data_IF_977757923988
#
_entry.id   IF_977757923988
#
_cell.length_a   1.000
_cell.length_b   1.000
_cell.length_c   1.000
_cell.angle_alpha   90.00
_cell.angle_beta   90.00
_cell.angle_gamma   90.00
#
_symmetry.space_group_name_H-M   'P 1'
#
loop_
_entity.id
_entity.type
_entity.pdbx_description
1 polymer ?
#
# COMPACT_ATOMS: atom_id res chain seq x y z
N UNK A 1 19.23 3.93 -7.40
CA UNK A 1 18.67 4.13 -6.38
C UNK A 1 16.89 4.34 -6.91
N UNK A 2 16.21 3.41 -6.56
CA UNK A 2 14.64 3.54 -6.61
C UNK A 2 14.01 3.73 -5.81
N UNK A 3 12.56 4.28 -5.47
CA UNK A 3 11.69 3.95 -4.25
C UNK A 3 10.80 3.38 -4.67
N UNK A 4 10.21 2.44 -3.79
CA UNK A 4 8.72 1.80 -4.30
C UNK A 4 8.22 2.27 -3.04
N UNK A 5 7.08 2.55 -3.43
CA UNK A 5 5.63 3.03 -2.20
C UNK A 5 4.45 2.01 -1.68
N UNK A 6 3.93 1.27 -1.24
CA UNK A 6 2.89 0.78 -1.21
C UNK A 6 1.78 2.29 -1.04
N UNK A 7 0.40 2.10 -1.52
CA UNK A 7 -0.44 3.54 -1.31
C UNK A 7 -1.30 3.34 0.25
N UNK A 8 -2.31 2.23 0.51
CA UNK A 8 -2.86 2.62 1.70
C UNK A 8 -1.88 2.09 2.47
N UNK A 9 -2.03 3.54 3.90
CA UNK A 9 -1.70 3.81 4.96
C UNK A 9 -0.14 3.80 4.65
N UNK A 10 0.65 4.45 3.79
CA UNK A 10 1.67 4.94 3.27
C UNK A 10 1.88 6.05 2.49
N UNK A 11 0.70 6.20 1.47
CA UNK A 11 1.07 7.70 0.75
C UNK A 11 -0.61 8.32 1.38
N UNK A 12 -1.61 7.70 1.50
CA UNK A 12 -3.03 8.15 1.69
C UNK A 12 -3.41 7.32 3.10
N UNK A 13 -3.67 7.97 4.12
CA UNK A 13 -4.38 7.81 4.93
C UNK A 13 -5.30 7.11 5.15
N UNK A 14 -5.94 6.15 4.47
CA UNK A 14 -7.09 5.46 4.12
C UNK A 14 -7.47 4.03 4.73
N UNK A 15 -6.55 3.30 5.66
CA UNK A 15 -6.77 2.47 6.58
C UNK A 15 -7.84 1.97 7.79
N UNK A 16 -7.53 3.31 8.29
CA UNK A 16 -8.67 3.76 9.62
C UNK A 16 -10.22 3.33 8.93
N UNK A 17 -10.32 4.33 7.25
CA UNK A 17 -11.82 4.13 6.45
C UNK A 17 -12.13 2.82 6.22
N UNK A 18 -10.98 1.99 5.75
CA UNK A 18 -11.49 0.48 5.37
C UNK A 18 -11.75 -0.46 6.63
N UNK A 19 -10.89 0.05 7.72
CA UNK A 19 -11.31 -0.51 9.34
C UNK A 19 -12.90 -0.61 9.79
N UNK A 20 -13.58 0.29 9.27
CA UNK A 20 -14.72 0.83 9.75
C UNK A 20 -16.26 0.18 8.85
N UNK A 21 -15.17 0.52 7.50
CA UNK A 21 -15.82 -0.50 6.14
C UNK A 21 -16.33 -1.78 6.35
N UNK A 22 -15.18 -2.68 6.34
CA UNK A 22 -14.72 -4.08 6.51
C UNK A 22 -15.71 -4.46 7.74
N UNK A 23 -15.19 -4.28 9.27
CA UNK A 23 -15.93 -4.35 10.47
C UNK A 23 -17.46 -4.41 10.18
N UNK A 24 -17.66 -3.72 9.68
CA UNK A 24 -19.10 -3.53 9.15
C UNK A 24 -19.90 -5.08 8.61
N UNK A 25 -19.06 -5.37 7.33
CA UNK A 25 -19.22 -6.45 6.63
C UNK A 25 -18.86 -7.49 7.06
N UNK A 26 -17.69 -7.76 7.92
CA UNK A 26 -17.36 -8.69 8.67
C UNK A 26 -18.55 -9.02 9.53
N UNK A 27 -19.42 -8.19 10.71
CA UNK A 27 -20.25 -8.41 11.40
C UNK A 27 -21.69 -8.84 10.59
N UNK A 28 -21.90 -8.16 9.47
CA UNK A 28 -23.51 -8.19 8.63
C UNK A 28 -23.64 -9.63 8.20
N UNK A 29 -22.16 -10.16 7.62
CA UNK A 29 -22.17 -11.30 6.78
C UNK A 29 -21.53 -12.60 7.64
N UNK A 30 -20.26 -12.58 8.37
CA UNK A 30 -19.72 -13.43 9.18
C UNK A 30 -19.88 -13.83 10.40
N UNK A 31 -20.62 -12.20 11.23
CA UNK A 31 -20.59 -12.54 12.27
C UNK A 31 -19.15 -12.44 13.43
N UNK A 32 -18.11 -11.80 12.35
CA UNK A 32 -17.22 -11.43 12.75
C UNK A 32 -16.93 -9.84 13.22
N UNK A 33 -16.45 -9.42 14.73
CA UNK A 33 -16.29 -8.77 15.12
C UNK A 33 -14.95 -8.08 15.10
N UNK A 34 -14.52 -7.00 14.73
CA UNK A 34 -13.19 -6.72 14.13
C UNK A 34 -12.11 -7.05 12.83
N UNK A 35 -13.17 -7.27 12.13
CA UNK A 35 -13.09 -8.15 10.71
C UNK A 35 -11.97 -7.48 9.90
N UNK A 36 -11.70 -5.82 9.87
CA UNK A 36 -11.23 -4.89 9.01
C UNK A 36 -10.00 -4.93 9.95
N UNK A 37 -9.45 -5.40 10.71
CA UNK A 37 -8.34 -5.56 11.28
C UNK A 37 -7.73 -6.74 10.82
N UNK A 38 -8.22 -7.72 10.36
CA UNK A 38 -7.82 -9.17 10.01
C UNK A 38 -7.13 -9.00 8.59
N UNK A 39 -7.85 -8.31 7.83
CA UNK A 39 -7.91 -8.08 6.17
C UNK A 39 -6.88 -7.50 5.87
N UNK A 40 -5.80 -6.39 6.47
CA UNK A 40 -5.41 -5.70 6.57
C UNK A 40 -3.99 -5.69 5.47
N UNK A 41 -3.91 -4.78 4.14
CA UNK A 41 -2.71 -4.95 3.14
C UNK A 41 -3.74 -6.70 2.35
N UNK A 42 -4.48 -7.38 2.32
CA UNK A 42 -5.25 -8.33 1.43
C UNK A 42 -6.08 -7.70 0.46
N UNK A 43 -5.69 -7.96 -0.53
CA UNK A 43 -6.80 -7.85 -2.18
C UNK A 43 -8.35 -8.28 -1.63
N UNK A 44 -9.24 -7.72 -2.18
CA UNK A 44 -10.58 -8.23 -2.53
C UNK A 44 -11.10 -9.70 -3.33
N UNK A 45 -9.80 -10.31 -4.10
CA UNK A 45 -9.70 -11.64 -4.24
C UNK A 45 -9.14 -12.51 -3.26
N UNK A 46 -8.22 -12.11 -2.38
CA UNK A 46 -7.92 -13.02 -1.19
C UNK A 46 -8.72 -12.95 -0.04
N UNK A 47 -9.77 -11.80 -0.07
CA UNK A 47 -10.46 -11.16 1.28
C UNK A 47 -11.80 -12.18 0.81
N UNK A 48 -12.28 -12.51 -0.27
CA UNK A 48 -12.95 -13.57 -1.17
C UNK A 48 -13.12 -14.56 -1.10
N UNK A 49 -11.85 -14.80 -1.28
CA UNK A 49 -11.32 -16.77 -1.36
C UNK A 49 -11.56 -17.35 -0.12
N UNK A 50 -10.83 -16.28 1.22
CA UNK A 50 -10.86 -16.75 2.09
C UNK A 50 -12.01 -16.76 3.05
N UNK A 51 -12.55 -15.84 3.48
CA UNK A 51 -13.48 -15.51 4.09
C UNK A 51 -15.10 -15.63 3.70
N UNK A 52 -15.39 -15.31 2.38
CA UNK A 52 -16.65 -15.36 1.67
C UNK A 52 -16.83 -16.72 0.72
N UNK A 53 -15.76 -17.55 0.46
CA UNK A 53 -15.74 -18.74 -0.66
C UNK A 53 -17.34 -19.27 -0.44
N UNK A 54 -18.07 -19.86 -1.67
CA UNK A 54 -19.18 -19.98 -1.67
C UNK A 54 -20.36 -18.73 -1.73
N UNK A 55 -20.05 -17.55 -0.70
CA UNK A 55 -21.04 -16.83 -0.39
C UNK A 55 -21.29 -15.53 -1.46
N UNK A 56 -21.74 -16.11 -3.12
CA UNK A 56 -21.56 -15.37 -4.37
C UNK A 56 -22.41 -14.38 -4.24
N UNK A 57 -23.85 -14.53 -3.44
CA UNK A 57 -24.51 -13.20 -3.31
C UNK A 57 -24.16 -12.21 -2.21
N UNK A 58 -23.50 -12.27 -1.16
CA UNK A 58 -22.51 -11.75 -0.37
C UNK A 58 -21.93 -10.64 -1.22
N UNK A 59 -20.68 -11.13 -1.93
CA UNK A 59 -19.59 -11.21 -2.74
C UNK A 59 -20.97 -9.85 -3.74
N UNK A 60 -20.95 -10.18 -4.79
CA UNK A 60 -22.46 -9.19 -5.61
C UNK A 60 -22.82 -8.32 -4.77
N UNK A 61 -22.96 -8.17 -3.31
CA UNK A 61 -23.57 -7.12 -2.66
C UNK A 61 -22.25 -5.48 -2.14
N UNK A 62 -21.33 -6.80 -1.62
CA UNK A 62 -20.37 -5.78 -1.19
C UNK A 62 -19.10 -5.15 -2.18
N UNK A 63 -19.48 -5.64 -3.26
CA UNK A 63 -18.18 -4.70 -4.51
C UNK A 63 -18.91 -3.51 -5.14
N UNK A 64 -20.06 -3.10 -5.11
CA UNK A 64 -20.88 -1.89 -5.33
C UNK A 64 -20.73 -1.18 -4.08
N UNK A 65 -20.88 -1.80 -2.79
CA UNK A 65 -20.74 -0.77 -1.60
C UNK A 65 -19.92 -0.55 -1.50
N UNK A 66 -18.63 -1.81 -1.61
CA UNK A 66 -16.68 -1.17 -1.48
C UNK A 66 -16.75 0.21 -2.89
N UNK A 67 -17.74 0.23 -4.05
CA UNK A 67 -17.12 1.27 -4.91
C UNK A 67 -17.74 2.85 -4.40
N UNK A 68 -18.85 2.61 -3.74
CA UNK A 68 -19.78 3.36 -3.36
C UNK A 68 -18.20 4.30 -2.40
N UNK A 69 -18.72 3.49 -1.46
CA UNK A 69 -17.58 3.93 -0.36
C UNK A 69 -16.40 4.50 -0.73
N UNK A 70 -15.33 3.66 -1.65
CA UNK A 70 -14.05 4.54 -1.92
C UNK A 70 -14.11 5.90 -2.83
N UNK A 71 -15.54 6.03 -3.67
CA UNK A 71 -15.89 7.51 -4.02
C UNK A 71 -16.19 8.63 -2.98
N UNK A 72 -16.75 7.85 -2.14
CA UNK A 72 -16.11 9.00 -0.81
C UNK A 72 -15.30 9.71 0.48
N UNK A 73 -14.50 8.61 0.03
CA UNK A 73 -13.63 8.39 1.36
C UNK A 73 -12.87 9.70 0.85
N UNK A 74 -11.85 9.97 1.67
CA UNK A 74 -10.88 10.72 2.03
C UNK A 74 -9.70 10.48 1.61
N UNK A 75 -8.53 10.73 0.79
CA UNK A 75 -7.57 10.25 0.39
C UNK A 75 -6.57 11.13 1.22
N UNK A 76 -6.36 11.72 2.25
CA UNK A 76 -5.41 12.72 2.75
C UNK A 76 -4.22 11.76 2.78
N UNK A 77 -2.85 12.71 2.06
CA UNK A 77 -1.57 12.23 2.54
C UNK A 77 -1.70 11.90 4.16
N UNK A 78 -0.58 10.97 4.01
CA UNK A 78 0.38 10.58 5.44
C UNK A 78 0.98 11.72 5.07
N UNK A 79 1.29 12.13 6.60
CA UNK A 79 2.17 13.15 7.20
C UNK A 79 3.57 13.27 6.46
N UNK A 80 3.65 14.32 5.52
CA UNK A 80 5.10 14.50 4.87
C UNK A 80 5.43 13.70 3.46
N UNK A 81 3.97 12.56 3.44
CA UNK A 81 4.26 11.97 2.16
C UNK A 81 4.19 12.49 0.52
N UNK A 82 3.67 13.77 0.38
CA UNK A 82 3.44 15.24 -0.29
C UNK A 82 4.78 15.65 -0.02
N UNK A 83 5.67 15.63 0.26
CA UNK A 83 6.72 16.70 0.16
C UNK A 83 7.61 15.66 -0.26
N UNK A 84 7.86 15.05 0.34
CA UNK A 84 8.73 13.73 0.28
C UNK A 84 8.60 13.31 -1.15
N UNK A 85 7.66 12.69 -1.94
CA UNK A 85 7.68 12.42 -3.06
C UNK A 85 8.11 13.66 -3.85
N UNK A 86 7.91 14.78 -3.85
CA UNK A 86 8.28 16.29 -4.05
C UNK A 86 10.00 15.99 -4.22
N UNK A 87 10.40 15.92 -3.22
CA UNK A 87 11.61 15.83 -2.77
C UNK A 87 12.56 14.74 -3.62
N UNK A 88 11.50 13.65 -3.73
CA UNK A 88 12.05 12.61 -4.65
C UNK A 88 12.49 13.08 -6.04
N UNK A 89 11.21 13.36 -6.75
CA UNK A 89 11.41 14.13 -7.86
C UNK A 89 12.28 15.16 -8.09
N UNK A 90 12.13 15.92 -7.11
CA UNK A 90 13.55 17.23 -7.85
C UNK A 90 14.99 16.52 -7.61
N UNK A 91 14.88 15.88 -7.10
CA UNK A 91 16.67 14.72 -6.84
C UNK A 91 16.76 13.74 -8.14
N UNK A 92 15.18 14.15 -9.14
CA UNK A 92 15.77 12.45 -10.09
C UNK A 92 15.36 11.21 -9.86
N UNK A 93 14.89 11.25 -8.39
CA UNK A 93 15.07 9.62 -7.87
C UNK A 93 13.57 8.82 -7.96
N UNK A 94 13.81 7.77 -9.20
CA UNK A 94 12.69 7.40 -10.02
C UNK A 94 11.44 6.53 -8.52
N UNK A 95 10.29 6.52 -8.52
CA UNK A 95 9.73 6.34 -7.78
C UNK A 95 8.40 5.39 -8.27
N UNK A 96 7.88 4.63 -7.99
CA UNK A 96 6.84 4.09 -8.22
C UNK A 96 5.86 3.72 -6.73
N UNK A 97 4.42 4.04 -7.21
CA UNK A 97 3.11 3.35 -6.03
C UNK A 97 3.07 1.88 -6.94
N UNK A 98 3.02 0.85 -5.85
CA UNK A 98 2.72 -0.64 -5.95
C UNK A 98 1.57 -1.02 -5.10
N UNK A 99 0.62 -0.89 -5.45
CA UNK A 99 -0.69 -0.88 -4.51
C UNK A 99 -1.60 -2.47 -4.89
N UNK A 100 -2.35 -3.04 -3.85
CA UNK A 100 -3.51 -3.98 -4.23
C UNK A 100 -4.28 -3.10 -4.10
N UNK A 101 -4.73 -1.85 -4.58
CA UNK A 101 -5.56 -1.35 -4.95
C UNK A 101 -5.86 -1.82 -6.39
N UNK A 102 -7.03 -1.69 -6.85
CA UNK A 102 -7.91 -2.07 -8.43
C UNK A 102 -7.29 -0.35 -8.76
N UNK A 103 -7.54 -0.59 -10.61
CA UNK A 103 -7.95 0.87 -10.98
C UNK A 103 -8.81 1.27 -10.80
N UNK A 104 -10.15 1.32 -10.52
CA UNK A 104 -11.44 1.71 -10.28
C UNK A 104 -11.11 3.18 -9.10
N UNK A 105 -10.36 2.00 -7.93
CA UNK A 105 -9.63 2.83 -6.77
C UNK A 105 -8.69 4.09 -7.09
N UNK A 106 -7.59 3.63 -7.68
CA UNK A 106 -7.02 4.90 -8.29
C UNK A 106 -7.48 5.66 -9.07
N UNK A 107 -8.47 5.34 -9.77
CA UNK A 107 -9.01 6.70 -10.23
C UNK A 107 -10.01 7.69 -9.60
N UNK A 108 -10.14 7.13 -8.72
CA UNK A 108 -10.63 7.86 -7.56
C UNK A 108 -9.37 9.07 -6.80
N UNK A 109 -9.07 8.02 -6.45
CA UNK A 109 -7.54 8.68 -5.87
C UNK A 109 -6.93 9.68 -6.97
N UNK A 110 -6.84 9.38 -7.92
CA UNK A 110 -6.34 10.50 -8.85
C UNK A 110 -7.37 12.00 -9.68
N UNK A 111 -8.76 11.76 -9.01
CA UNK A 111 -9.54 12.23 -9.38
C UNK A 111 -9.84 13.42 -7.75
N UNK A 112 -8.76 13.35 -6.87
CA UNK A 112 -8.67 13.99 -5.57
C UNK A 112 -7.34 14.43 -5.70
N UNK A 113 -6.52 13.95 -6.31
CA UNK A 113 -5.08 14.04 -5.90
C UNK A 113 -4.87 13.76 -7.87
N UNK A 114 -4.67 15.10 -8.58
CA UNK A 114 -4.55 14.98 -10.19
C UNK A 114 -2.51 14.76 -10.03
N UNK A 115 -2.26 15.88 -8.80
CA UNK A 115 -0.67 15.84 -8.90
C UNK A 115 0.01 14.60 -8.45
N UNK A 116 -0.22 13.77 -8.27
CA UNK A 116 0.10 11.95 -7.65
C UNK A 116 0.59 11.75 -8.86
N UNK A 117 0.12 11.28 -9.89
CA UNK A 117 1.12 11.00 -11.29
C UNK A 117 1.66 12.04 -11.83
N UNK A 118 1.96 13.40 -11.66
CA UNK A 118 3.21 14.47 -11.80
C UNK A 118 4.15 13.60 -10.87
N UNK A 119 4.21 13.11 -9.53
CA UNK A 119 5.22 13.30 -8.37
C UNK A 119 5.61 11.54 -8.45
N UNK A 120 4.98 10.60 -9.72
CA UNK A 120 5.60 9.43 -9.78
C UNK A 120 5.72 9.26 -10.66
N UNK A 121 6.54 7.92 -11.33
CA UNK A 121 7.06 7.85 -12.44
C UNK A 121 5.77 6.39 -12.77
N UNK A 122 5.72 5.63 -12.24
CA UNK A 122 4.76 4.63 -12.83
C UNK A 122 4.05 4.54 -11.76
N UNK A 123 2.50 3.72 -11.48
CA UNK A 123 1.77 2.96 -10.87
C UNK A 123 1.03 1.42 -10.91
N UNK A 124 1.40 0.71 -10.22
CA UNK A 124 1.01 -0.68 -10.41
C UNK A 124 -0.06 -1.03 -9.45
N UNK A 125 -1.25 -1.27 -10.07
CA UNK A 125 -2.64 -1.73 -9.77
C UNK A 125 -2.24 -3.22 -9.36
N UNK A 126 -3.27 -3.51 -8.67
CA UNK A 126 -3.77 -5.05 -8.66
C UNK A 126 -3.66 -5.84 -10.29
N UNK A 127 -3.72 -5.08 -10.66
CA UNK A 127 -4.27 -5.90 -12.22
C UNK A 127 -3.18 -6.14 -12.73
N UNK A 128 -1.77 -5.76 -12.58
CA UNK A 128 -0.12 -5.29 -12.93
C UNK A 128 0.49 -6.59 -12.97
N UNK A 129 -0.23 -7.67 -12.07
CA UNK A 129 1.05 -8.52 -11.59
C UNK A 129 -0.33 -9.61 -11.01
N UNK A 130 0.16 -10.97 -11.10
CA UNK A 130 -1.13 -11.82 -10.74
C UNK A 130 -0.95 -12.74 -9.45
N UNK A 131 0.42 -12.11 -8.78
CA UNK A 131 0.38 -12.34 -7.20
C UNK A 131 0.39 -11.54 -6.33
N UNK A 132 -0.65 -11.74 -5.45
CA UNK A 132 -0.78 -10.58 -4.66
C UNK A 132 0.17 -10.65 -3.32
N UNK A 133 0.52 -9.66 -2.81
CA UNK A 133 1.46 -9.60 -1.13
C UNK A 133 0.75 -10.44 -0.46
N UNK A 134 1.76 -11.50 0.24
CA UNK A 134 2.46 -11.38 0.41
C UNK A 134 3.95 -12.04 -0.75
N UNK A 135 3.31 -12.44 -1.75
CA UNK A 135 4.41 -12.64 -2.89
C UNK A 135 5.30 -11.58 -3.37
N UNK A 136 6.42 -11.77 -3.70
CA UNK A 136 7.40 -10.66 -4.42
C UNK A 136 7.03 -10.08 -5.41
N UNK A 137 6.21 -10.44 -6.34
CA UNK A 137 6.16 -10.21 -7.84
C UNK A 137 5.16 -8.76 -8.09
N UNK A 138 4.47 -8.04 -7.28
CA UNK A 138 4.41 -6.54 -7.69
C UNK A 138 5.57 -5.79 -7.26
N UNK A 139 6.27 -5.87 -6.50
CA UNK A 139 7.41 -5.28 -6.02
C UNK A 139 8.86 -5.79 -7.43
N UNK A 140 8.75 -6.82 -7.61
CA UNK A 140 9.70 -7.42 -8.15
C UNK A 140 9.63 -6.64 -9.82
N UNK A 141 7.69 -6.73 -9.88
CA UNK A 141 7.78 -5.75 -11.63
C UNK A 141 8.06 -4.40 -11.19
N UNK A 142 7.58 -3.51 -10.24
CA UNK A 142 8.31 -2.27 -9.90
C UNK A 142 9.66 -1.79 -10.29
N UNK A 143 10.07 -2.78 -9.45
CA UNK A 143 11.92 -2.89 -10.33
C UNK A 143 12.15 -3.01 -11.60
N UNK A 144 11.42 -3.94 -12.16
CA UNK A 144 11.51 -4.40 -13.67
C UNK A 144 11.43 -3.34 -14.51
N UNK A 145 10.24 -2.35 -14.28
CA UNK A 145 9.53 -1.29 -14.70
C UNK A 145 10.37 0.30 -14.45
N UNK A 146 10.66 0.32 -13.35
CA UNK A 146 11.89 1.75 -12.83
C UNK A 146 13.44 0.87 -13.20
N UNK A 147 13.83 -0.13 -14.09
CA UNK A 147 15.02 -0.35 -14.47
C UNK A 147 15.86 -0.79 -13.34
N UNK A 148 15.81 -1.18 -12.22
CA UNK A 148 16.59 -1.14 -11.26
C UNK A 148 16.63 -2.83 -10.36
N UNK A 149 17.78 -3.06 -9.23
CA UNK A 149 17.76 -4.48 -8.87
C UNK A 149 17.17 -4.52 -7.31
N UNK A 150 16.73 -5.23 -6.89
CA UNK A 150 16.85 -4.98 -5.35
C UNK A 150 17.71 -4.29 -4.65
N UNK A 151 19.07 -5.03 -4.55
CA UNK A 151 19.91 -3.91 -3.64
C UNK A 151 19.98 -2.34 -3.84
N UNK A 152 19.27 -2.11 -4.57
CA UNK A 152 19.42 0.01 -5.55
C UNK A 152 17.58 0.36 -4.76
N UNK A 153 16.66 -0.71 -4.14
CA UNK A 153 15.61 -0.83 -4.04
C UNK A 153 15.23 -0.32 -2.46
N UNK A 154 14.36 0.50 -2.24
CA UNK A 154 13.82 1.24 -1.12
C UNK A 154 12.31 0.96 -1.37
N UNK A 155 12.15 -0.09 -0.58
CA UNK A 155 10.33 -0.24 -0.54
C UNK A 155 9.67 0.18 1.39
N UNK A 156 8.25 1.25 0.60
CA UNK A 156 7.80 2.11 1.97
C UNK A 156 6.56 1.05 1.64
N UNK A 157 6.41 0.63 3.19
CA UNK A 157 4.89 -0.29 3.57
C UNK A 157 4.81 0.03 4.90
N UNK A 158 3.35 -0.74 5.16
CA UNK A 158 2.52 -0.45 7.00
C UNK A 158 2.17 -2.04 6.94
N UNK A 159 2.01 -2.59 6.24
CA UNK A 159 1.12 -4.27 6.48
C UNK A 159 2.14 -5.35 6.42
N UNK A 160 1.92 -6.21 7.53
CA UNK A 160 2.41 -7.10 7.31
C UNK A 160 2.52 -8.01 6.15
N UNK A 161 1.90 -8.11 5.44
CA UNK A 161 1.95 -8.82 4.19
C UNK A 161 2.58 -8.08 2.85
N UNK A 162 2.77 -6.97 3.20
CA UNK A 162 3.58 -5.80 1.93
C UNK A 162 4.76 -6.10 2.67
N UNK A 163 5.59 -5.49 3.80
CA UNK A 163 6.82 -6.02 4.69
C UNK A 163 7.00 -7.43 3.99
N UNK A 164 6.52 -8.83 3.99
CA UNK A 164 6.88 -9.99 3.74
C UNK A 164 6.93 -10.03 2.13
N UNK A 165 6.07 -9.28 1.46
CA UNK A 165 6.77 -8.94 -0.20
C UNK A 165 7.83 -8.41 -0.50
N UNK A 166 8.06 -7.23 0.58
CA UNK A 166 9.59 -6.26 0.17
C UNK A 166 10.42 -6.69 0.63
N UNK A 167 10.59 -7.58 1.64
CA UNK A 167 11.72 -8.53 2.00
C UNK A 167 11.91 -9.64 1.13
N UNK A 168 10.71 -10.56 0.99
CA UNK A 168 11.09 -11.43 -0.33
C UNK A 168 11.73 -11.08 -1.16
N UNK A 169 11.43 -10.28 -2.47
CA UNK A 169 12.11 -9.40 -3.53
C UNK A 169 13.09 -8.46 -3.20
N UNK A 170 14.00 -8.64 -1.78
CA UNK A 170 15.53 -8.90 -1.23
C UNK A 170 16.08 -6.89 -1.40
N UNK A 171 14.59 -5.92 -1.29
CA UNK A 171 14.66 -4.74 -1.37
C UNK A 171 15.07 -4.11 -0.05
N UNK A 172 15.41 -2.94 0.36
CA UNK A 172 15.70 -2.57 1.54
C UNK A 172 14.28 -2.18 2.38
N UNK A 173 13.12 -2.39 3.14
CA UNK A 173 12.21 -2.30 3.85
C UNK A 173 11.97 -1.11 4.84
N UNK A 174 11.73 -0.08 4.50
CA UNK A 174 11.43 0.76 5.55
C UNK A 174 9.51 0.40 5.99
N UNK A 175 9.51 0.37 7.25
CA UNK A 175 8.11 -0.01 7.86
C UNK A 175 7.89 1.45 8.16
N UNK A 176 6.51 1.94 8.33
CA UNK A 176 5.32 2.77 8.28
C UNK A 176 4.80 2.38 9.62
N UNK A 177 4.55 2.82 10.72
CA UNK A 177 4.10 2.84 11.89
C UNK A 177 2.62 3.27 12.00
N UNK A 178 2.08 3.80 10.69
CA UNK A 178 0.54 3.89 10.64
C UNK A 178 -0.69 2.94 10.85
N UNK A 179 -0.59 1.99 10.24
CA UNK A 179 -1.19 0.98 10.51
C UNK A 179 -1.16 -0.36 11.68
N UNK A 180 -0.08 -0.28 11.70
CA UNK A 180 0.54 -1.22 12.82
C UNK A 180 1.46 -0.68 13.66
N UNK A 181 1.55 -0.97 14.99
CA UNK A 181 2.70 -0.22 15.85
C UNK A 181 3.93 -0.45 15.78
N UNK A 182 5.04 0.24 15.58
CA UNK A 182 6.38 0.60 15.52
C UNK A 182 6.85 -0.86 16.26
N UNK A 183 6.38 -1.21 17.44
CA UNK A 183 7.48 -2.51 17.86
C UNK A 183 7.05 -3.65 17.37
N UNK A 184 5.77 -3.97 16.63
CA UNK A 184 5.47 -5.14 16.17
C UNK A 184 5.96 -5.25 14.14
N UNK A 185 6.75 -4.10 13.94
CA UNK A 185 7.00 -3.68 12.78
C UNK A 185 8.53 -3.81 12.42
N UNK A 186 9.25 -3.53 13.71
CA UNK A 186 10.81 -3.30 14.06
C UNK A 186 11.37 -4.81 13.73
N UNK A 187 11.06 -5.94 14.58
CA UNK A 187 11.61 -7.32 14.02
C UNK A 187 11.74 -7.83 12.09
N UNK A 188 10.48 -7.04 11.85
CA UNK A 188 10.32 -7.22 10.38
C UNK A 188 10.74 -6.00 8.93
N UNK A 189 11.50 -5.53 9.45
CA UNK A 189 11.74 -3.82 8.68
C UNK A 189 13.24 -4.13 9.09
N UNK A 190 13.73 -3.36 7.77
CA UNK A 190 15.39 -2.84 8.25
C UNK A 190 15.37 -1.59 8.81
N UNK A 191 14.25 -0.34 8.91
CA UNK A 191 13.95 0.54 9.16
C UNK A 191 12.65 0.90 9.77
N UNK A 192 12.06 1.16 10.70
CA UNK A 192 10.82 1.78 11.33
C UNK A 192 10.54 3.42 11.47
N UNK A 193 9.93 3.75 10.77
CA UNK A 193 9.23 5.17 11.25
C UNK A 193 7.65 5.42 11.63
N UNK A 194 7.32 6.79 12.03
CA UNK A 194 6.19 7.11 12.57
C UNK A 194 5.51 7.46 11.38
N UNK A 195 6.04 8.24 10.35
CA UNK A 195 5.55 8.79 8.94
C UNK A 195 6.62 9.41 8.07
N UNK A 196 6.35 9.91 6.88
CA UNK A 196 7.34 10.97 6.66
C UNK A 196 7.76 12.00 6.94
N UNK A 197 7.61 12.66 8.04
CA UNK A 197 8.52 14.06 8.78
C UNK A 197 9.57 13.96 9.05
N UNK A 198 10.07 12.37 9.56
CA UNK A 198 11.13 12.10 10.52
C UNK A 198 12.16 11.50 9.35
N UNK A 199 11.61 11.73 7.91
CA UNK A 199 13.35 11.07 6.95
C UNK A 199 12.70 11.97 6.13
N UNK A 200 14.57 12.38 5.50
CA UNK A 200 14.65 12.98 4.57
C UNK A 200 15.06 12.08 3.20
N UNK A 201 15.15 13.11 1.97
CA UNK A 201 15.97 11.99 0.98
C UNK A 201 17.26 11.72 1.17
N UNK A 202 17.90 12.72 2.09
CA UNK A 202 19.72 12.48 1.98
C UNK A 202 20.51 11.35 2.99
N UNK A 203 18.89 10.86 3.71
CA UNK A 203 19.21 9.43 4.47
C UNK A 203 18.86 8.23 3.48
N UNK A 204 17.63 8.33 2.55
CA UNK A 204 18.07 7.08 1.98
C UNK A 204 19.10 6.81 1.15
N UNK A 205 20.24 7.44 0.89
CA UNK A 205 21.71 7.05 0.12
C UNK A 205 22.07 6.52 0.96
N UNK A 206 22.37 6.65 2.45
CA UNK A 206 23.15 5.89 3.59
C UNK A 206 22.69 4.53 4.03
N UNK A 207 21.08 4.21 3.73
CA UNK A 207 20.04 3.09 4.05
C UNK A 207 20.80 1.84 3.11
N UNK A 208 21.30 2.10 1.81
CA UNK A 208 21.57 1.26 0.68
C UNK A 208 23.56 1.10 0.43
N UNK A 209 23.68 1.65 1.79
CA UNK A 209 25.64 1.84 1.76
C UNK A 209 25.52 0.89 2.36
#
# INVERSE_FOLDING_TARGET
>A
MIVLFDFDGVIADTESQYTIFWNKQGKDYLGLDNFGHTIKGQTLVQIFGKYFDGMTREQEMIVPDLNAFEQTMSYDYIPGAYEFLKALKSRGIRTAIVTSSNDIKMSNVYASHPELLELVDAVLTSEHFSKSKPDPECFLKGMEVLGATPKETIVFEDSFHGISAGRASGAFVVGLATTNKSEALTPLCDLVIDDFTSIDVDMLSKLLA
#
